data_IF_013452309263
#
_entry.id   IF_013452309263
#
_cell.length_a   1.000
_cell.length_b   1.000
_cell.length_c   1.000
_cell.angle_alpha   90.00
_cell.angle_beta   90.00
_cell.angle_gamma   90.00
#
_symmetry.space_group_name_H-M   'P 1'
#
loop_
_entity.id
_entity.type
_entity.pdbx_description
1 polymer ?
#
# COMPACT_ATOMS: atom_id res chain seq x y z
N UNK A 1 -10.68 39.09 4.99
CA UNK A 1 -9.30 40.00 4.72
C UNK A 1 -9.19 39.29 3.14
N UNK A 2 -9.27 40.15 2.29
CA UNK A 2 -8.74 39.63 0.81
C UNK A 2 -7.59 39.13 1.21
N UNK A 3 -6.62 38.40 0.12
CA UNK A 3 -5.44 37.65 -0.25
C UNK A 3 -4.59 36.80 1.27
N UNK A 4 -5.97 36.54 1.92
CA UNK A 4 -5.75 35.52 2.54
C UNK A 4 -5.78 34.15 1.92
N UNK A 5 -4.72 32.95 2.33
CA UNK A 5 -4.84 31.40 1.81
C UNK A 5 -4.95 30.95 2.82
N UNK A 6 -5.32 29.47 2.04
CA UNK A 6 -5.32 28.27 3.24
C UNK A 6 -5.51 27.23 2.43
N UNK A 7 -4.78 25.66 3.42
CA UNK A 7 -5.11 24.50 2.32
C UNK A 7 -6.60 24.30 2.25
N UNK A 8 -6.32 23.45 0.94
CA UNK A 8 -7.93 22.48 0.88
C UNK A 8 -7.74 21.34 -0.13
N UNK A 9 -8.57 20.39 -0.29
CA UNK A 9 -8.45 18.98 -0.47
C UNK A 9 -7.90 18.33 0.82
N UNK A 10 -6.88 17.02 0.09
CA UNK A 10 -6.64 15.86 1.20
C UNK A 10 -5.22 15.39 0.43
N UNK A 11 -3.94 15.01 1.58
CA UNK A 11 -3.10 14.41 0.95
C UNK A 11 -2.88 12.93 1.30
N UNK A 12 -4.15 12.52 1.61
CA UNK A 12 -4.62 10.85 0.99
C UNK A 12 -5.09 10.31 0.33
N UNK A 13 -4.04 8.79 0.07
CA UNK A 13 -4.39 7.96 -1.30
C UNK A 13 -3.60 8.77 -2.04
N UNK A 14 -4.25 8.84 -3.06
CA UNK A 14 -3.55 9.63 -4.46
C UNK A 14 -4.16 11.64 -4.66
N UNK A 15 -4.95 11.46 -3.45
CA UNK A 15 -5.13 12.93 -3.41
C UNK A 15 -3.88 14.16 -3.59
N UNK A 16 -4.04 15.25 -3.27
CA UNK A 16 -2.91 16.49 -3.31
C UNK A 16 -4.12 17.30 -2.92
N UNK A 17 -3.37 18.08 -1.83
CA UNK A 17 -4.10 18.98 -1.38
C UNK A 17 -3.65 20.62 -2.28
N UNK A 18 -4.42 21.11 -1.95
CA UNK A 18 -4.09 22.44 -3.16
C UNK A 18 -4.13 23.51 -2.00
N UNK A 19 -3.94 25.31 -2.53
CA UNK A 19 -4.41 26.23 -1.75
C UNK A 19 -5.32 26.85 -2.47
N UNK A 20 -6.50 27.77 -1.25
CA UNK A 20 -7.60 28.51 -1.76
C UNK A 20 -6.96 29.91 -1.38
N UNK A 21 -7.69 31.13 -2.09
CA UNK A 21 -7.29 32.52 -1.81
C UNK A 21 -8.43 33.09 -1.79
N UNK A 22 -8.75 33.97 -0.54
CA UNK A 22 -9.56 34.82 -0.44
C UNK A 22 -9.72 36.28 -1.04
N UNK A 23 -11.14 36.12 -1.59
CA UNK A 23 -11.28 37.05 -2.67
C UNK A 23 -12.64 37.87 -2.34
N UNK A 24 -12.97 39.28 -2.20
CA UNK A 24 -14.11 39.80 -2.13
C UNK A 24 -14.65 39.00 -0.67
N UNK A 25 -14.09 38.28 0.45
CA UNK A 25 -14.13 37.31 1.24
C UNK A 25 -15.03 36.03 1.13
N UNK A 26 -14.75 36.04 -0.01
CA UNK A 26 -15.23 34.56 -0.51
C UNK A 26 -14.07 33.43 -0.96
N UNK A 27 -14.08 32.50 -0.32
CA UNK A 27 -12.90 31.77 -1.06
C UNK A 27 -12.86 31.33 -2.47
N UNK A 28 -12.00 31.31 -3.52
CA UNK A 28 -11.64 30.71 -4.20
C UNK A 28 -12.07 29.50 -5.05
N UNK A 29 -11.12 28.73 -5.88
CA UNK A 29 -10.67 27.49 -6.02
C UNK A 29 -9.63 26.68 -5.55
N UNK A 30 -9.80 25.23 -4.76
CA UNK A 30 -8.51 24.71 -4.57
C UNK A 30 -7.69 24.62 -5.79
N UNK A 31 -6.74 25.95 -6.03
CA UNK A 31 -5.46 26.00 -6.79
C UNK A 31 -4.47 24.55 -6.57
N UNK A 32 -4.24 23.58 -7.51
CA UNK A 32 -3.18 22.57 -7.07
C UNK A 32 -3.88 21.25 -6.79
N UNK A 33 -5.14 21.00 -6.34
CA UNK A 33 -5.38 20.10 -5.61
C UNK A 33 -5.43 18.76 -6.56
N UNK A 34 -5.06 17.50 -6.37
CA UNK A 34 -5.80 16.12 -6.87
C UNK A 34 -7.12 15.99 -6.17
N UNK A 35 -8.15 15.99 -6.80
CA UNK A 35 -9.44 15.71 -5.97
C UNK A 35 -9.89 14.16 -6.16
N UNK A 36 -10.54 14.10 -5.43
CA UNK A 36 -11.04 12.63 -5.19
C UNK A 36 -11.57 11.93 -6.73
N UNK A 37 -11.17 10.85 -7.08
CA UNK A 37 -11.59 10.04 -8.03
C UNK A 37 -12.94 8.57 -8.34
N UNK A 38 -13.23 8.18 -8.74
CA UNK A 38 -13.68 6.90 -8.78
C UNK A 38 -12.98 5.91 -8.76
N UNK A 39 -12.90 4.96 -6.65
CA UNK A 39 -12.04 3.73 -7.47
C UNK A 39 -11.85 2.83 -8.99
N UNK A 40 -10.51 2.89 -8.65
CA UNK A 40 -10.30 1.94 -10.00
C UNK A 40 -9.64 0.60 -8.92
N UNK A 41 -9.62 -1.01 -9.45
CA UNK A 41 -8.65 -1.87 -8.52
C UNK A 41 -7.37 -1.71 -8.86
N UNK A 42 -6.46 -0.93 -8.97
CA UNK A 42 -5.33 -0.40 -9.09
C UNK A 42 -4.41 -0.54 -7.93
N UNK A 43 -4.39 -0.94 -6.81
CA UNK A 43 -4.37 -0.49 -5.33
C UNK A 43 -4.03 0.32 -4.71
N UNK A 44 -4.55 1.44 -4.78
CA UNK A 44 -4.18 2.96 -4.82
C UNK A 44 -6.26 3.14 -3.96
N UNK A 45 -5.71 4.79 -3.10
CA UNK A 45 -6.71 4.85 -2.99
C UNK A 45 -7.26 6.36 -3.46
N UNK A 46 -8.14 6.22 -4.55
CA UNK A 46 -8.23 7.08 -5.46
C UNK A 46 -9.40 8.09 -5.28
N UNK A 47 -10.36 7.60 -4.44
CA UNK A 47 -11.46 8.41 -3.74
C UNK A 47 -10.82 9.38 -2.71
N UNK A 48 -9.64 8.91 -1.88
CA UNK A 48 -8.80 9.18 -0.72
C UNK A 48 -9.60 9.10 0.47
N UNK A 49 -10.60 8.05 0.70
CA UNK A 49 -11.24 8.03 2.17
C UNK A 49 -9.83 7.28 2.83
N UNK A 50 -9.36 6.59 2.45
CA UNK A 50 -8.45 6.17 3.12
C UNK A 50 -8.36 4.66 3.58
N UNK A 51 -9.25 4.07 2.66
CA UNK A 51 -9.52 2.61 2.36
C UNK A 51 -8.59 2.28 1.01
N UNK A 52 -8.10 1.22 -0.07
CA UNK A 52 -7.32 1.38 -0.89
C UNK A 52 -8.32 0.30 -1.71
N UNK A 53 -8.56 0.39 -3.26
CA UNK A 53 -9.80 -0.21 -3.54
C UNK A 53 -11.24 -0.96 -2.80
N UNK A 54 -11.81 0.25 -2.28
CA UNK A 54 -12.82 -0.22 -1.37
C UNK A 54 -14.00 0.12 -1.82
N UNK A 55 -13.99 0.02 -3.80
CA UNK A 55 -15.19 -0.12 -4.24
C UNK A 55 -15.71 -1.02 -4.95
N UNK A 56 -16.76 -1.44 -6.09
CA UNK A 56 -16.66 -2.05 -6.73
C UNK A 56 -15.99 -2.93 -7.65
N UNK A 57 -14.90 -3.66 -6.85
CA UNK A 57 -14.02 -4.41 -7.65
C UNK A 57 -14.35 -5.93 -8.06
N UNK A 58 -14.20 -6.32 -9.13
CA UNK A 58 -14.40 -7.49 -9.74
C UNK A 58 -12.86 -7.78 -10.17
N UNK A 59 -11.90 -7.55 -9.29
CA UNK A 59 -10.63 -8.56 -9.80
C UNK A 59 -10.96 -10.03 -9.75
N UNK A 60 -10.48 -10.56 -10.16
CA UNK A 60 -10.10 -12.48 -9.74
C UNK A 60 -8.77 -12.10 -8.99
N UNK A 61 -9.71 -13.58 -8.00
CA UNK A 61 -8.39 -13.76 -7.09
C UNK A 61 -7.18 -13.67 -7.78
N UNK A 62 -5.90 -13.41 -7.30
CA UNK A 62 -4.31 -12.88 -7.54
C UNK A 62 -3.39 -12.53 -6.55
N UNK A 63 -2.33 -13.44 -7.13
CA UNK A 63 -1.31 -13.03 -5.47
C UNK A 63 0.24 -12.62 -7.18
N UNK A 64 0.99 -11.51 -6.44
CA UNK A 64 2.12 -11.42 -7.04
C UNK A 64 3.37 -10.92 -5.97
N UNK A 65 4.53 -11.55 -6.54
CA UNK A 65 5.53 -12.00 -5.47
C UNK A 65 6.63 -11.08 -5.94
N UNK A 66 7.40 -10.25 -5.05
CA UNK A 66 8.74 -9.40 -5.85
C UNK A 66 9.59 -10.65 -5.52
N UNK A 67 10.10 -11.40 -4.94
CA UNK A 67 11.16 -12.40 -4.36
C UNK A 67 11.62 -13.73 -4.88
N UNK A 68 10.52 -14.10 -5.44
CA UNK A 68 10.63 -15.35 -6.21
C UNK A 68 9.76 -16.50 -5.49
N UNK A 69 8.98 -16.09 -4.03
CA UNK A 69 8.72 -17.03 -3.36
C UNK A 69 9.27 -17.07 -1.78
N UNK A 70 9.96 -18.39 -1.97
CA UNK A 70 10.47 -18.45 -0.46
C UNK A 70 11.69 -18.13 -0.36
N UNK A 71 11.96 -16.75 -1.04
CA UNK A 71 12.88 -15.69 -0.89
C UNK A 71 13.78 -14.91 0.66
N UNK A 72 13.65 -16.36 1.36
CA UNK A 72 14.17 -15.89 2.78
C UNK A 72 15.35 -15.02 3.04
N UNK A 73 16.31 -14.71 1.82
CA UNK A 73 17.53 -13.75 1.82
C UNK A 73 17.08 -12.46 1.54
N UNK A 74 16.16 -11.69 0.96
CA UNK A 74 15.74 -10.93 0.47
C UNK A 74 14.11 -10.24 1.27
N UNK A 75 13.97 -9.36 1.05
CA UNK A 75 12.67 -8.76 1.84
C UNK A 75 11.74 -8.42 0.21
N UNK A 76 10.86 -9.26 0.64
CA UNK A 76 9.73 -9.42 -0.63
C UNK A 76 8.62 -8.74 0.15
N UNK A 77 7.72 -8.29 -1.18
CA UNK A 77 6.18 -8.19 -0.64
C UNK A 77 5.69 -8.91 -1.66
N UNK A 78 4.02 -9.39 -1.17
CA UNK A 78 3.40 -10.07 -1.79
C UNK A 78 2.11 -9.05 -1.78
N UNK A 79 1.61 -8.83 -2.95
CA UNK A 79 -0.09 -8.05 -3.08
C UNK A 79 -0.55 -8.97 -4.29
N UNK A 80 -1.70 -8.59 -4.09
CA UNK A 80 -3.04 -9.05 -4.81
C UNK A 80 -4.39 -8.88 -4.58
N UNK A 81 -5.18 -9.69 -5.28
CA UNK A 81 -7.01 -9.89 -4.68
C UNK A 81 -6.99 -10.96 -4.10
N UNK A 82 -8.10 -10.67 -3.25
CA UNK A 82 -8.78 -11.96 -2.72
C UNK A 82 -10.53 -11.52 -1.84
N UNK A 83 -11.42 -12.00 -2.81
CA UNK A 83 -12.40 -11.81 -2.45
C UNK A 83 -12.89 -10.73 -2.73
N UNK A 84 -12.29 -9.91 -3.90
CA UNK A 84 -12.40 -8.52 -4.21
C UNK A 84 -11.71 -7.49 -3.74
N UNK A 85 -11.42 -7.89 -2.50
CA UNK A 85 -10.00 -7.38 -1.49
C UNK A 85 -8.78 -7.07 -1.99
N UNK A 86 -7.84 -5.89 -2.44
CA UNK A 86 -6.69 -6.02 -2.32
C UNK A 86 -6.14 -5.99 -1.48
N UNK A 87 -4.92 -6.73 -1.48
CA UNK A 87 -4.10 -7.06 -0.04
C UNK A 87 -2.69 -6.60 -0.33
N UNK A 88 -1.91 -6.03 0.25
CA UNK A 88 -0.12 -6.07 0.76
C UNK A 88 0.36 -6.64 1.86
N UNK A 89 1.20 -7.75 1.73
CA UNK A 89 2.17 -7.78 2.85
C UNK A 89 3.49 -8.04 2.45
N UNK A 90 4.44 -7.60 3.92
CA UNK A 90 5.61 -7.06 3.19
C UNK A 90 6.53 -8.01 4.24
N UNK A 91 7.46 -8.33 3.65
CA UNK A 91 8.40 -9.30 5.01
C UNK A 91 9.29 -8.87 5.78
N UNK A 92 8.77 -9.33 7.14
CA UNK A 92 9.65 -8.61 8.38
C UNK A 92 9.83 -9.72 9.44
N UNK A 93 10.89 -9.15 10.10
CA UNK A 93 11.85 -9.78 11.32
C UNK A 93 10.66 -9.40 12.07
N UNK A 94 10.13 -10.98 12.65
CA UNK A 94 9.49 -10.86 13.87
C UNK A 94 10.33 -10.67 15.20
N UNK A 95 11.02 -11.47 15.10
CA UNK A 95 12.22 -10.71 16.47
C UNK A 95 13.74 -10.78 15.40
N UNK A 96 14.82 -11.31 15.81
CA UNK A 96 16.58 -10.68 15.33
C UNK A 96 16.28 -11.88 14.58
N UNK A 97 16.22 -13.29 14.75
CA UNK A 97 16.28 -15.08 14.55
C UNK A 97 15.38 -15.52 13.62
N UNK A 98 13.60 -14.83 13.71
CA UNK A 98 12.67 -15.09 12.99
C UNK A 98 12.44 -13.95 12.02
N UNK A 99 12.04 -14.84 10.71
CA UNK A 99 11.81 -13.88 9.66
C UNK A 99 10.27 -14.54 9.22
N UNK A 100 9.17 -13.24 9.48
CA UNK A 100 7.78 -13.89 8.53
C UNK A 100 7.75 -13.84 7.27
N UNK A 101 7.84 -14.42 6.36
CA UNK A 101 7.79 -14.59 5.15
C UNK A 101 6.44 -14.89 4.48
N UNK A 102 5.91 -13.75 3.84
CA UNK A 102 4.60 -13.76 2.84
C UNK A 102 5.28 -13.89 1.40
N UNK A 103 4.48 -15.42 1.06
CA UNK A 103 4.80 -15.40 -0.32
C UNK A 103 3.33 -15.82 -0.95
N UNK A 104 3.53 -16.38 -2.57
CA UNK A 104 2.32 -16.64 -3.25
C UNK A 104 2.51 -18.26 -3.23
N UNK A 105 1.63 -19.24 -3.04
CA UNK A 105 1.20 -20.01 -3.20
C UNK A 105 1.75 -20.70 -4.70
N UNK A 106 1.36 -22.13 -5.38
CA UNK A 106 1.97 -22.45 -6.38
C UNK A 106 1.00 -22.18 -7.16
N UNK A 107 -0.63 -21.84 -6.90
CA UNK A 107 -1.83 -21.92 -7.48
C UNK A 107 -2.19 -20.34 -8.26
N UNK A 108 -0.75 -19.45 -7.39
CA UNK A 108 -0.87 -17.67 -7.57
C UNK A 108 -1.83 -17.08 -7.67
N UNK A 109 -3.07 -17.69 -7.06
CA UNK A 109 -4.71 -16.81 -6.33
C UNK A 109 -4.82 -16.83 -4.87
N UNK A 110 -3.48 -17.55 -4.30
CA UNK A 110 -3.44 -17.45 -2.87
C UNK A 110 -2.32 -17.39 -1.75
N UNK A 111 -2.10 -16.00 -1.19
CA UNK A 111 -0.90 -15.96 -0.41
C UNK A 111 -1.24 -16.60 0.93
N UNK A 112 0.79 -17.38 1.44
CA UNK A 112 0.84 -18.20 2.57
C UNK A 112 1.76 -16.93 3.46
N UNK A 113 1.66 -17.47 4.55
CA UNK A 113 3.15 -17.11 5.33
C UNK A 113 3.95 -18.14 6.03
N UNK A 114 4.79 -18.07 6.47
CA UNK A 114 5.60 -18.57 7.12
C UNK A 114 6.62 -18.62 8.05
N UNK A 115 6.88 -18.64 9.45
CA UNK A 115 7.66 -18.14 10.50
C UNK A 115 9.13 -18.67 10.02
N UNK A 116 9.86 -18.37 9.89
CA UNK A 116 11.31 -18.96 9.07
C UNK A 116 12.47 -18.49 10.05
N UNK A 117 13.17 -19.55 10.58
CA UNK A 117 14.54 -19.51 11.35
C UNK A 117 15.62 -19.29 10.39
N UNK A 118 16.09 -17.84 10.96
CA UNK A 118 17.51 -17.45 9.82
C UNK A 118 18.40 -17.80 10.95
N UNK A 119 19.04 -19.29 10.46
CA UNK A 119 19.53 -20.28 11.29
C UNK A 119 21.02 -20.58 9.88
N UNK A 120 21.69 -21.06 10.62
CA UNK A 120 22.65 -21.96 9.73
C UNK A 120 24.10 -20.72 8.90
N UNK A 121 22.91 -20.91 7.72
CA UNK A 121 24.29 -19.62 6.98
C UNK A 121 23.98 -18.49 7.19
N UNK A 122 22.58 -18.13 7.63
CA UNK A 122 21.98 -17.18 8.37
C UNK A 122 22.70 -16.45 9.73
N UNK A 123 22.84 -15.46 9.79
CA UNK A 123 23.58 -14.81 11.26
C UNK A 123 22.22 -13.95 12.27
N UNK A 124 21.34 -13.85 11.28
CA UNK A 124 19.97 -13.51 12.08
C UNK A 124 18.82 -12.86 11.19
N UNK A 125 17.98 -12.16 11.37
CA UNK A 125 16.75 -11.07 10.54
C UNK A 125 17.19 -9.58 10.62
N UNK A 126 17.29 -9.06 9.20
CA UNK A 126 17.68 -7.21 9.43
C UNK A 126 16.63 -7.52 8.31
N UNK A 127 15.87 -6.07 8.53
CA UNK A 127 14.93 -5.30 7.47
C UNK A 127 13.75 -6.41 6.80
N UNK A 128 13.34 -7.28 7.57
CA UNK A 128 12.27 -8.22 6.54
C UNK A 128 13.47 -9.20 5.72
N UNK A 129 14.65 -9.39 6.03
CA UNK A 129 15.16 -10.83 5.11
C UNK A 129 16.53 -11.21 6.13
N UNK A 130 16.65 -12.51 6.51
CA UNK A 130 17.57 -13.34 7.01
C UNK A 130 18.96 -12.93 6.31
N UNK A 131 20.13 -12.03 6.85
CA UNK A 131 21.10 -12.08 6.39
C UNK A 131 22.09 -13.06 6.90
#
# INVERSE_FOLDING_TARGET
VDGQTKSCGTDTGECQSGTQTCTGGIWGACVGEVAPATELCDGRDNDCDGEVDNGVCSQPDSCNETDGGYGFGLKGTVSGFKDGEYYTYIDYCVDSSILKEYFCTMSASVYGSLDFACAGNFTGCVDGACT
#
